data_IF_991330011678
#
_entry.id   IF_991330011678
#
_cell.length_a   1.000
_cell.length_b   1.000
_cell.length_c   1.000
_cell.angle_alpha   90.00
_cell.angle_beta   90.00
_cell.angle_gamma   90.00
#
_symmetry.space_group_name_H-M   'P 1'
#
loop_
_entity.id
_entity.type
_entity.pdbx_description
1 polymer ?
#
# COMPACT_ATOMS: atom_id res chain seq x y z
N UNK A 1 30.37 -15.13 11.59
CA UNK A 1 29.59 -14.40 12.73
C UNK A 1 30.16 -13.18 12.78
N UNK A 2 29.54 -12.22 11.54
CA UNK A 2 28.39 -11.22 11.92
C UNK A 2 27.85 -10.76 10.83
N UNK A 3 26.21 -11.33 10.62
CA UNK A 3 25.65 -11.44 9.90
C UNK A 3 24.67 -9.71 10.18
N UNK A 4 25.28 -8.85 10.22
CA UNK A 4 24.52 -7.44 10.56
C UNK A 4 24.95 -6.25 10.04
N UNK A 5 25.50 -5.95 8.82
CA UNK A 5 25.60 -5.51 8.15
C UNK A 5 25.11 -5.52 6.66
N UNK A 6 24.42 -6.41 6.11
CA UNK A 6 23.79 -6.93 4.75
C UNK A 6 22.75 -5.23 4.66
N UNK A 7 22.90 -4.99 3.94
CA UNK A 7 21.56 -3.37 3.41
C UNK A 7 20.51 -3.80 2.90
N UNK A 8 20.32 -5.28 2.75
CA UNK A 8 19.36 -5.70 1.96
C UNK A 8 18.30 -6.10 3.07
N UNK A 9 18.78 -6.55 4.23
CA UNK A 9 17.69 -6.77 5.27
C UNK A 9 17.13 -5.98 5.93
N UNK A 10 17.94 -4.86 6.56
CA UNK A 10 17.33 -3.72 6.76
C UNK A 10 16.08 -2.87 5.74
N UNK A 11 16.58 -2.66 4.91
CA UNK A 11 14.75 -2.28 3.62
C UNK A 11 14.01 -3.26 3.51
N UNK A 12 14.18 -4.60 3.71
CA UNK A 12 13.41 -5.62 3.69
C UNK A 12 12.73 -5.29 4.88
N UNK A 13 12.83 -5.60 6.02
CA UNK A 13 12.49 -4.98 7.78
C UNK A 13 11.47 -3.50 7.29
N UNK A 14 12.26 -3.01 6.55
CA UNK A 14 11.51 -1.31 6.56
C UNK A 14 10.15 -1.38 5.77
N UNK A 15 10.18 -2.01 4.81
CA UNK A 15 9.31 -2.23 3.46
C UNK A 15 7.93 -3.37 4.33
N UNK A 16 8.48 -3.93 5.05
CA UNK A 16 7.47 -5.25 5.96
C UNK A 16 7.15 -4.52 6.76
N UNK A 17 7.19 -3.63 7.74
CA UNK A 17 6.86 -3.22 9.02
C UNK A 17 6.18 -1.35 8.35
N UNK A 18 6.29 -0.64 6.97
CA UNK A 18 5.94 0.03 6.17
C UNK A 18 4.29 -0.57 6.04
N UNK A 19 4.43 -1.39 5.05
CA UNK A 19 3.38 -2.50 4.71
C UNK A 19 2.33 -2.99 6.02
N UNK A 20 2.88 -3.29 6.98
CA UNK A 20 2.27 -3.48 8.38
C UNK A 20 1.40 -2.24 8.84
N UNK A 21 2.52 -1.22 9.23
CA UNK A 21 1.63 0.12 9.57
C UNK A 21 0.80 0.76 8.72
N UNK A 22 1.05 0.33 7.44
CA UNK A 22 -0.39 1.20 6.19
C UNK A 22 -1.14 -0.40 6.59
N UNK A 23 -1.22 -1.38 6.57
CA UNK A 23 -2.96 -2.43 7.00
C UNK A 23 -3.41 -1.93 8.13
N UNK A 24 -2.40 -1.24 9.65
CA UNK A 24 -3.42 -1.18 10.62
C UNK A 24 -3.76 0.20 10.75
N UNK A 25 -2.50 0.81 10.25
CA UNK A 25 -3.65 2.84 9.96
C UNK A 25 -4.95 2.58 9.05
N UNK A 26 -4.81 1.62 8.10
CA UNK A 26 -6.45 2.04 7.26
C UNK A 26 -7.30 1.35 8.32
N UNK A 27 -7.25 0.18 8.71
CA UNK A 27 -7.87 -0.64 9.81
C UNK A 27 -8.38 0.50 11.12
N UNK A 28 -7.64 0.98 11.71
CA UNK A 28 -7.95 2.55 12.79
C UNK A 28 -8.49 3.60 12.08
N UNK A 29 -8.39 3.79 10.59
CA UNK A 29 -9.08 4.94 9.60
C UNK A 29 -10.37 4.63 9.09
N UNK A 30 -10.99 3.30 9.18
CA UNK A 30 -11.79 3.17 8.74
C UNK A 30 -12.82 3.34 9.65
N UNK A 31 -12.68 2.67 10.90
CA UNK A 31 -13.08 2.45 12.53
C UNK A 31 -14.31 4.76 12.34
N UNK A 32 -12.68 5.13 11.82
CA UNK A 32 -12.89 7.03 12.17
C UNK A 32 -13.78 7.53 11.29
N UNK A 33 -13.59 6.68 9.83
CA UNK A 33 -14.49 7.47 8.40
C UNK A 33 -15.95 6.56 8.93
N UNK A 34 -16.24 5.69 9.44
CA UNK A 34 -17.82 5.03 9.30
C UNK A 34 -18.21 5.83 10.12
N UNK A 35 -17.74 6.15 11.87
CA UNK A 35 -18.71 6.86 12.58
C UNK A 35 -19.03 8.51 12.33
N UNK A 36 -18.54 8.57 11.38
CA UNK A 36 -18.92 10.18 11.14
C UNK A 36 -20.31 11.02 10.58
N UNK A 37 -20.77 11.37 11.83
CA UNK A 37 -22.63 12.16 11.70
C UNK A 37 -22.14 13.73 10.95
N UNK A 38 -20.78 13.92 10.57
CA UNK A 38 -20.91 15.61 11.38
C UNK A 38 -19.68 15.86 9.66
N UNK A 39 -19.83 17.67 9.67
CA UNK A 39 -19.17 18.00 8.66
C UNK A 39 -17.56 18.11 8.86
N UNK A 40 -17.20 17.70 7.69
CA UNK A 40 -15.15 17.97 7.36
C UNK A 40 -14.27 18.84 8.49
N UNK A 41 -13.79 18.13 9.26
CA UNK A 41 -12.99 19.05 9.73
C UNK A 41 -11.47 18.89 8.96
N UNK A 42 -10.79 20.14 9.63
CA UNK A 42 -9.40 20.27 8.65
C UNK A 42 -8.57 18.89 9.19
N UNK A 43 -8.42 18.55 10.04
CA UNK A 43 -7.74 17.35 10.51
C UNK A 43 -8.03 16.28 9.72
N UNK A 44 -9.14 15.55 9.28
CA UNK A 44 -9.47 15.03 8.32
C UNK A 44 -9.06 14.69 7.16
N UNK A 45 -9.33 16.02 6.63
CA UNK A 45 -8.34 16.15 5.15
C UNK A 45 -6.91 15.92 5.29
N UNK A 46 -6.33 16.11 6.31
CA UNK A 46 -5.06 15.79 6.87
C UNK A 46 -4.44 14.81 7.06
N UNK A 47 -5.66 13.64 7.55
CA UNK A 47 -5.29 11.95 7.58
C UNK A 47 -5.92 11.36 6.44
N UNK A 48 -6.99 11.88 5.52
CA UNK A 48 -7.34 11.23 4.68
C UNK A 48 -6.32 11.45 3.85
N UNK A 49 -5.26 12.89 3.01
CA UNK A 49 -4.41 13.23 2.50
C UNK A 49 -3.17 12.02 3.03
N UNK A 50 -2.77 11.65 4.23
CA UNK A 50 -1.89 11.29 4.59
C UNK A 50 -1.79 9.82 4.56
N UNK A 51 -3.06 9.16 4.12
CA UNK A 51 -3.35 7.89 3.93
C UNK A 51 -2.99 7.48 2.21
N UNK A 52 -3.70 8.52 1.47
CA UNK A 52 -3.26 8.25 0.44
C UNK A 52 -1.96 8.59 -0.36
N UNK A 53 -1.38 9.45 0.54
CA UNK A 53 -0.15 9.51 0.26
C UNK A 53 1.12 8.65 0.59
N UNK A 54 0.74 8.07 1.61
CA UNK A 54 1.48 6.58 1.73
C UNK A 54 0.89 5.43 1.24
N UNK A 55 -0.15 5.42 1.04
CA UNK A 55 -0.60 4.16 -0.20
C UNK A 55 0.14 4.47 -1.86
N UNK A 56 0.32 6.19 -2.05
CA UNK A 56 1.00 6.38 -2.96
C UNK A 56 2.54 5.90 -2.82
N UNK A 57 3.40 6.20 -1.87
CA UNK A 57 4.44 6.11 -2.04
C UNK A 57 4.63 4.18 -1.76
N UNK A 58 3.39 3.32 -0.85
CA UNK A 58 3.99 2.42 -0.96
C UNK A 58 3.58 1.46 -2.27
N UNK A 59 2.47 1.70 -3.23
CA UNK A 59 2.78 1.91 -4.69
C UNK A 59 3.66 1.72 -5.34
N UNK A 60 4.51 3.01 -5.04
CA UNK A 60 5.31 3.38 -6.09
C UNK A 60 6.74 2.28 -5.93
N UNK A 61 7.57 2.50 -4.48
CA UNK A 61 7.88 1.19 -3.76
C UNK A 61 7.67 0.07 -4.18
N UNK A 62 6.86 -0.59 -4.09
CA UNK A 62 6.52 -1.94 -4.70
C UNK A 62 6.22 -2.07 -6.11
N UNK A 63 6.28 -1.20 -6.97
CA UNK A 63 5.74 -1.34 -8.09
C UNK A 63 6.89 -1.07 -9.09
N UNK A 64 7.42 0.06 -8.93
CA UNK A 64 8.43 0.66 -9.01
C UNK A 64 10.28 0.38 -8.68
N UNK A 65 11.18 0.61 -10.05
CA UNK A 65 12.44 0.88 -9.14
C UNK A 65 12.59 2.71 -8.51
N UNK A 66 12.02 3.00 -8.26
CA UNK A 66 12.49 4.71 -8.01
C UNK A 66 13.40 4.07 -6.89
N UNK A 67 14.22 5.03 -6.61
CA UNK A 67 15.49 5.19 -5.89
C UNK A 67 15.89 6.58 -6.08
N UNK A 68 15.22 7.55 -4.67
CA UNK A 68 15.34 8.94 -4.64
C UNK A 68 17.02 9.65 -4.49
N UNK A 69 18.13 8.56 -4.57
CA UNK A 69 19.40 9.15 -3.49
C UNK A 69 20.23 8.46 -4.95
N UNK A 70 20.38 7.13 -5.59
CA UNK A 70 20.89 6.73 -6.72
C UNK A 70 20.55 5.67 -7.44
N UNK A 71 20.67 5.36 -8.81
CA UNK A 71 20.29 3.85 -9.23
C UNK A 71 21.07 2.96 -8.73
N UNK A 72 20.50 1.90 -8.45
CA UNK A 72 21.10 0.91 -7.36
C UNK A 72 20.60 -0.34 -8.62
N UNK A 73 22.32 -0.77 -8.82
CA UNK A 73 22.35 -1.81 -9.67
C UNK A 73 21.87 -2.89 -8.92
N UNK A 74 21.68 -3.31 -7.98
CA UNK A 74 21.24 -4.54 -7.18
C UNK A 74 19.81 -4.27 -7.36
N UNK A 75 18.62 -3.50 -7.86
CA UNK A 75 17.29 -3.34 -8.06
C UNK A 75 17.08 -3.72 -9.65
N UNK A 76 17.93 -3.83 -10.39
CA UNK A 76 17.66 -4.59 -11.77
C UNK A 76 18.25 -5.49 -12.29
N UNK A 77 18.00 -6.71 -11.40
CA UNK A 77 18.02 -7.79 -11.42
C UNK A 77 16.84 -8.15 -12.08
N UNK A 78 17.09 -9.42 -12.66
CA UNK A 78 15.88 -9.85 -13.67
C UNK A 78 14.71 -10.62 -12.68
N UNK A 79 15.00 -10.95 -11.70
CA UNK A 79 13.97 -11.32 -10.61
C UNK A 79 13.23 -10.73 -9.78
N UNK A 80 13.72 -9.17 -9.18
CA UNK A 80 13.32 -8.58 -8.48
C UNK A 80 12.58 -7.38 -9.29
N UNK A 81 12.41 -7.10 -11.10
CA UNK A 81 11.90 -6.73 -11.57
C UNK A 81 10.67 -7.67 -12.16
N UNK A 82 10.55 -8.85 -12.35
CA UNK A 82 9.18 -10.23 -12.25
C UNK A 82 8.85 -10.13 -10.75
N UNK A 83 8.82 -9.83 -9.57
CA UNK A 83 8.73 -9.77 -8.57
C UNK A 83 7.83 -8.31 -8.55
N UNK A 84 8.57 -7.28 -9.07
CA UNK A 84 7.75 -6.14 -9.03
C UNK A 84 6.76 -6.09 -9.67
N UNK A 85 6.75 -6.38 -10.96
CA UNK A 85 6.00 -6.32 -11.80
C UNK A 85 4.60 -7.67 -11.61
N UNK A 86 4.79 -8.80 -10.68
CA UNK A 86 4.04 -9.61 -9.94
C UNK A 86 3.02 -8.47 -9.09
N UNK A 87 3.42 -7.77 -8.57
CA UNK A 87 2.74 -7.06 -7.23
C UNK A 87 1.94 -6.20 -7.46
N UNK A 88 2.22 -5.32 -8.89
CA UNK A 88 1.74 -4.73 -9.59
C UNK A 88 0.47 -4.79 -9.98
N UNK A 89 0.32 -5.84 -10.34
CA UNK A 89 -0.71 -7.09 -10.87
C UNK A 89 -1.55 -7.36 -10.06
N UNK A 90 -1.21 -7.44 -8.67
CA UNK A 90 -1.84 -7.72 -7.20
C UNK A 90 -2.50 -6.66 -7.00
N UNK A 91 -1.99 -5.59 -7.25
CA UNK A 91 -2.71 -4.38 -6.31
C UNK A 91 -3.88 -3.77 -7.51
N UNK A 92 -3.09 -4.15 -8.42
CA UNK A 92 -4.18 -3.70 -9.35
C UNK A 92 -5.69 -4.53 -9.21
N UNK A 93 -5.39 -5.97 -9.07
CA UNK A 93 -6.24 -6.72 -8.90
C UNK A 93 -7.42 -6.22 -7.55
N UNK A 94 -6.84 -6.29 -6.78
CA UNK A 94 -7.14 -6.12 -5.69
C UNK A 94 -8.24 -4.39 -5.46
N UNK A 95 -7.64 -3.34 -6.61
CA UNK A 95 -8.50 -1.81 -6.61
C UNK A 95 -9.47 -2.42 -7.36
N UNK A 96 -9.47 -3.40 -8.45
CA UNK A 96 -10.66 -3.41 -9.10
C UNK A 96 -11.58 -4.23 -8.00
N UNK A 97 -10.86 -5.15 -6.78
CA UNK A 97 -12.18 -5.98 -6.23
C UNK A 97 -12.63 -4.91 -5.56
N UNK A 98 -12.24 -4.15 -5.10
CA UNK A 98 -12.43 -2.64 -4.04
C UNK A 98 -13.52 -2.49 -4.62
N UNK A 99 -13.01 -1.94 -5.57
CA UNK A 99 -13.98 -0.87 -6.74
C UNK A 99 -15.86 -1.83 -6.97
N UNK A 100 -15.11 -3.20 -6.92
CA UNK A 100 -16.24 -3.94 -7.84
C UNK A 100 -17.30 -4.03 -5.86
N UNK A 101 -16.77 -4.54 -4.42
CA UNK A 101 -17.18 -4.29 -3.41
C UNK A 101 -17.99 -2.96 -3.24
N UNK A 102 -17.15 -1.85 -3.50
CA UNK A 102 -18.10 -0.25 -2.83
C UNK A 102 -19.10 0.14 -4.31
N UNK A 103 -19.29 -0.55 -4.84
CA UNK A 103 -19.97 -0.16 -6.23
C UNK A 103 -21.24 -1.07 -5.97
N UNK A 104 -21.38 -2.37 -5.25
CA UNK A 104 -22.32 -3.36 -5.02
C UNK A 104 -22.78 -2.47 -3.72
N UNK A 105 -21.86 -2.42 -2.48
CA UNK A 105 -22.39 -1.95 -1.72
C UNK A 105 -23.22 -0.36 -1.69
N UNK A 106 -22.95 0.22 -2.34
CA UNK A 106 -23.27 1.49 -2.84
C UNK A 106 -25.00 1.45 -3.38
N UNK A 107 -25.38 0.71 -3.74
CA UNK A 107 -26.98 0.21 -3.61
C UNK A 107 -27.84 -0.62 -2.67
N UNK A 108 -26.86 -0.62 -1.24
CA UNK A 108 -27.50 -1.02 0.66
C UNK A 108 -27.42 0.33 0.88
N UNK A 109 -26.01 1.44 0.94
CA UNK A 109 -26.03 2.20 1.44
C UNK A 109 -25.18 3.43 0.83
N UNK A 110 -25.67 4.90 1.59
CA UNK A 110 -25.29 5.81 1.04
C UNK A 110 -23.95 5.88 1.09
N UNK A 111 -23.07 5.92 -0.10
CA UNK A 111 -21.62 5.81 -0.08
C UNK A 111 -21.29 7.64 -0.13
N UNK A 112 -20.22 7.80 0.76
CA UNK A 112 -19.60 9.19 0.17
C UNK A 112 -18.03 8.85 -0.15
N UNK A 113 -17.79 9.36 -1.76
CA UNK A 113 -16.68 9.39 -2.69
C UNK A 113 -15.44 9.74 -1.55
N UNK A 114 -15.51 9.98 -0.29
CA UNK A 114 -14.84 10.62 0.53
C UNK A 114 -13.98 9.76 1.30
N UNK A 115 -14.93 8.46 1.49
CA UNK A 115 -14.98 7.44 2.54
C UNK A 115 -14.34 5.92 1.84
N UNK A 116 -14.80 5.89 0.41
CA UNK A 116 -14.26 5.07 -0.05
C UNK A 116 -13.21 4.95 -0.56
N UNK A 117 -13.08 5.77 -1.19
CA UNK A 117 -11.22 6.22 -2.42
C UNK A 117 -10.41 5.85 -1.27
N UNK A 118 -10.25 6.41 -0.13
CA UNK A 118 -8.94 5.71 0.49
C UNK A 118 -8.94 4.37 0.87
N UNK A 119 -9.98 3.75 0.72
CA UNK A 119 -10.08 2.53 1.47
C UNK A 119 -9.68 1.84 0.12
N UNK A 120 -10.43 2.11 -0.80
CA UNK A 120 -9.65 1.26 -2.39
C UNK A 120 -8.37 1.60 -2.41
N UNK A 121 -7.81 3.16 -2.58
CA UNK A 121 -6.73 3.05 -2.69
C UNK A 121 -5.90 2.12 -1.85
N UNK A 122 -5.76 2.23 -0.39
CA UNK A 122 -5.62 1.54 0.50
C UNK A 122 -5.23 0.21 -0.12
N UNK A 123 -5.84 -0.51 -0.13
CA UNK A 123 -6.19 -2.24 -0.34
C UNK A 123 -5.56 -2.23 -1.63
N UNK A 124 -5.34 -1.59 -2.82
CA UNK A 124 -4.11 -1.73 -4.24
C UNK A 124 -3.00 -1.65 -3.67
N UNK A 125 -2.26 -0.62 -2.82
CA UNK A 125 -1.40 -0.55 -2.08
C UNK A 125 -0.54 -1.16 -0.95
N UNK A 126 -1.77 -1.77 -0.13
CA UNK A 126 -1.35 -3.00 0.78
C UNK A 126 -1.01 -4.57 -0.11
N UNK A 127 -2.23 -4.20 -0.86
CA UNK A 127 -2.19 -5.96 -2.02
C UNK A 127 -0.61 -6.04 -2.96
N UNK A 128 -0.15 -5.10 -3.24
CA UNK A 128 1.10 -4.89 -4.09
C UNK A 128 2.43 -4.48 -2.80
N UNK A 129 2.37 -3.83 -1.95
CA UNK A 129 3.27 -4.07 -1.17
C UNK A 129 3.53 -5.37 -0.16
N UNK A 130 2.47 -6.35 -0.19
CA UNK A 130 2.22 -7.60 0.68
C UNK A 130 2.45 -8.40 -0.52
N UNK A 131 2.28 -8.33 -1.82
CA UNK A 131 2.59 -9.51 -2.59
C UNK A 131 4.40 -9.28 -3.05
N UNK A 132 4.26 -8.22 -3.06
CA UNK A 132 6.35 -7.97 -3.40
C UNK A 132 7.28 -8.07 -2.48
N UNK A 133 6.69 -7.65 -0.92
CA UNK A 133 7.25 -8.59 0.34
C UNK A 133 7.42 -10.34 0.16
N UNK A 134 6.13 -11.12 -0.02
CA UNK A 134 6.23 -11.86 -0.31
C UNK A 134 7.22 -12.98 -0.85
N UNK A 135 7.05 -12.33 -2.80
CA UNK A 135 8.05 -13.01 -3.39
C UNK A 135 9.21 -12.81 -3.13
N UNK A 136 9.93 -11.35 -2.90
CA UNK A 136 11.03 -11.44 -2.34
C UNK A 136 11.60 -12.24 -1.17
N UNK A 137 10.86 -12.73 -0.13
CA UNK A 137 10.98 -13.59 0.58
C UNK A 137 11.17 -15.32 0.02
N UNK A 138 10.50 -15.55 -0.94
CA UNK A 138 10.53 -16.96 -1.68
C UNK A 138 11.55 -16.66 -2.69
N UNK A 139 12.27 -15.95 -2.94
CA UNK A 139 14.00 -16.00 -3.41
C UNK A 139 14.90 -16.70 -3.11
N UNK A 140 14.67 -16.34 -1.69
CA UNK A 140 16.04 -17.01 -0.80
C UNK A 140 15.37 -18.08 -0.63
#
# INVERSE_FOLDING_TARGET
MNDKTDPGIFRRKEITGLAFYVVAAGLLAADVLYGRDGAWRFVDFVRVGAILFLALVLALRSTTAFSLWRRNRTLDDELTRANRAAAARWGFWALMLALLVAFIASFAVALRISDVVPLIFFAGAAAAGLRFVTLERRAE
#
